data_IF_903082261829
#
_entry.id   IF_903082261829
#
_cell.length_a   1.000
_cell.length_b   1.000
_cell.length_c   1.000
_cell.angle_alpha   90.00
_cell.angle_beta   90.00
_cell.angle_gamma   90.00
#
_symmetry.space_group_name_H-M   'P 1'
#
loop_
_entity.id
_entity.type
_entity.pdbx_description
1 polymer ?
#
# COMPACT_ATOMS: atom_id res chain seq x y z
N UNK A 1 -24.05 -38.14 19.90
CA UNK A 1 -23.90 -36.98 20.62
C UNK A 1 -22.29 -36.95 20.23
N UNK A 2 -21.33 -37.79 20.72
CA UNK A 2 -20.10 -37.19 20.34
C UNK A 2 -19.84 -36.88 18.87
N UNK A 3 -20.55 -37.95 17.85
CA UNK A 3 -19.63 -37.60 16.61
C UNK A 3 -20.48 -36.23 15.94
N UNK A 4 -21.20 -35.65 16.36
CA UNK A 4 -21.77 -34.61 16.28
C UNK A 4 -21.02 -33.36 16.60
N UNK A 5 -20.30 -33.80 17.90
CA UNK A 5 -19.22 -32.20 18.66
C UNK A 5 -17.98 -32.33 17.51
N UNK A 6 -17.78 -33.97 17.18
CA UNK A 6 -16.73 -33.78 17.08
C UNK A 6 -16.51 -33.02 15.40
N UNK A 7 -17.74 -33.22 14.51
CA UNK A 7 -17.64 -32.72 13.42
C UNK A 7 -17.77 -31.03 13.51
N UNK A 8 -18.07 -30.61 14.43
CA UNK A 8 -18.73 -28.98 14.86
C UNK A 8 -16.89 -28.81 15.19
N UNK A 9 -16.35 -29.20 16.23
CA UNK A 9 -14.60 -28.89 16.34
C UNK A 9 -14.20 -28.85 15.03
N UNK A 10 -14.31 -29.86 14.41
CA UNK A 10 -12.85 -30.02 13.14
C UNK A 10 -13.86 -28.86 12.31
N UNK A 11 -14.94 -28.56 12.11
CA UNK A 11 -15.66 -27.51 11.44
C UNK A 11 -14.80 -25.69 12.23
N UNK A 12 -14.99 -25.69 13.24
CA UNK A 12 -14.08 -24.64 13.92
C UNK A 12 -12.76 -24.42 13.74
N UNK A 13 -12.48 -25.57 13.76
CA UNK A 13 -10.58 -25.56 13.20
C UNK A 13 -10.36 -25.07 12.06
N UNK A 14 -11.22 -25.88 10.99
CA UNK A 14 -10.67 -25.13 9.44
C UNK A 14 -11.21 -23.75 9.53
N UNK A 15 -12.43 -23.32 9.98
CA UNK A 15 -12.66 -21.44 10.00
C UNK A 15 -11.49 -21.07 10.70
N UNK A 16 -11.02 -21.28 11.81
CA UNK A 16 -9.81 -20.56 12.05
C UNK A 16 -8.41 -20.78 11.30
N UNK A 17 -8.18 -21.77 10.39
CA UNK A 17 -6.97 -21.51 10.14
C UNK A 17 -6.98 -21.15 8.64
N UNK A 18 -8.34 -20.29 8.75
CA UNK A 18 -8.86 -19.51 7.49
C UNK A 18 -8.32 -18.05 7.16
N UNK A 19 -8.88 -17.91 8.48
CA UNK A 19 -8.15 -16.65 9.03
C UNK A 19 -7.13 -15.69 8.79
N UNK A 20 -6.13 -17.00 8.89
CA UNK A 20 -4.81 -16.23 9.05
C UNK A 20 -3.66 -16.42 7.85
N UNK A 21 -4.41 -17.08 6.55
CA UNK A 21 -3.83 -16.99 5.49
C UNK A 21 -4.31 -15.66 4.63
N UNK A 22 -5.01 -14.70 5.03
CA UNK A 22 -5.11 -13.74 4.55
C UNK A 22 -3.59 -12.78 4.27
N UNK A 23 -3.06 -13.04 3.25
CA UNK A 23 -1.75 -12.58 2.64
C UNK A 23 -2.35 -11.47 2.18
N UNK A 24 -2.47 -10.11 2.93
CA UNK A 24 -2.24 -8.75 2.41
C UNK A 24 -1.25 -8.69 1.43
N UNK A 25 -1.39 -9.05 0.35
CA UNK A 25 -0.59 -8.52 -0.91
C UNK A 25 -0.85 -6.82 -0.59
N UNK A 26 -0.23 -5.96 -0.09
CA UNK A 26 -0.20 -4.72 -0.43
C UNK A 26 0.98 -4.82 -1.38
N UNK A 27 0.61 -4.52 -2.25
CA UNK A 27 1.09 -3.79 -3.89
C UNK A 27 2.12 -2.66 -2.79
N UNK A 28 3.47 -3.26 -3.27
CA UNK A 28 4.76 -2.98 -2.35
C UNK A 28 4.83 -1.64 -3.14
N UNK A 29 5.25 -0.54 -2.40
CA UNK A 29 5.10 0.72 -2.86
C UNK A 29 7.23 0.90 -2.75
N UNK A 30 7.38 1.50 -3.69
CA UNK A 30 8.75 2.33 -3.89
C UNK A 30 8.81 3.96 -4.17
N UNK A 31 9.33 4.83 -3.35
CA UNK A 31 9.50 6.15 -3.66
C UNK A 31 10.75 6.14 -4.47
N UNK A 32 10.32 7.33 -5.52
CA UNK A 32 11.49 7.82 -6.61
C UNK A 32 11.56 9.63 -6.20
N UNK A 33 12.89 9.96 -6.83
CA UNK A 33 12.76 11.66 -7.16
C UNK A 33 12.13 12.04 -8.34
N UNK A 34 10.89 12.65 -8.51
CA UNK A 34 10.26 13.19 -9.25
C UNK A 34 11.23 13.81 -10.50
N UNK A 35 10.92 13.15 -11.82
CA UNK A 35 11.60 12.97 -13.32
C UNK A 35 11.46 14.65 -13.15
N UNK A 36 10.17 15.38 -13.59
CA UNK A 36 9.80 17.09 -13.98
C UNK A 36 9.46 17.82 -12.62
N UNK A 37 9.25 17.57 -11.60
CA UNK A 37 8.63 18.60 -10.96
C UNK A 37 10.16 19.40 -10.74
N UNK A 38 9.83 20.94 -10.87
CA UNK A 38 10.14 21.99 -11.14
C UNK A 38 10.39 22.39 -9.77
N UNK A 39 11.78 23.28 -9.02
CA UNK A 39 11.50 23.98 -8.11
C UNK A 39 11.83 23.25 -6.50
N UNK A 40 11.99 24.10 -5.65
CA UNK A 40 11.73 23.37 -4.31
C UNK A 40 10.11 22.86 -4.14
N UNK A 41 10.35 22.15 -3.24
CA UNK A 41 8.89 21.05 -2.91
C UNK A 41 8.75 21.86 -1.49
N UNK A 42 7.50 22.76 -1.47
CA UNK A 42 7.11 23.32 0.14
C UNK A 42 5.76 22.83 0.22
N UNK A 43 5.07 22.23 -0.55
CA UNK A 43 3.33 22.16 -0.44
C UNK A 43 3.65 20.19 -1.10
N UNK A 44 3.21 19.44 -0.20
CA UNK A 44 2.70 17.97 -0.33
C UNK A 44 1.80 18.05 -1.48
N UNK A 45 0.73 18.64 -1.30
CA UNK A 45 -0.38 18.77 -2.61
C UNK A 45 0.24 19.17 -3.77
N UNK A 46 0.89 20.00 -3.90
CA UNK A 46 1.82 20.45 -5.38
C UNK A 46 2.19 19.38 -5.98
N UNK A 47 3.17 18.34 -4.84
CA UNK A 47 3.63 17.37 -5.41
C UNK A 47 3.04 16.25 -6.08
N UNK A 48 2.07 15.74 -4.68
CA UNK A 48 1.44 15.02 -5.40
C UNK A 48 0.38 14.68 -6.61
N UNK A 49 0.07 15.76 -6.88
CA UNK A 49 -0.90 16.35 -8.07
C UNK A 49 0.32 16.20 -9.05
N UNK A 50 1.34 16.61 -9.36
CA UNK A 50 2.40 16.25 -9.92
C UNK A 50 2.87 14.96 -10.25
N UNK A 51 3.02 14.70 -9.35
CA UNK A 51 2.97 12.99 -9.47
C UNK A 51 2.24 12.03 -10.11
N UNK A 52 0.99 12.37 -9.83
CA UNK A 52 -0.59 11.38 -10.09
C UNK A 52 -0.89 11.99 -11.98
N UNK A 53 -0.85 13.70 -12.10
CA UNK A 53 -1.09 13.87 -13.52
C UNK A 53 0.10 14.42 -14.15
N UNK A 54 1.30 14.05 -14.01
CA UNK A 54 2.25 14.26 -14.70
C UNK A 54 2.97 13.08 -15.26
N UNK A 55 3.58 12.66 -14.32
CA UNK A 55 4.10 11.41 -14.01
C UNK A 55 3.82 9.93 -14.14
N UNK A 56 2.38 10.01 -13.94
CA UNK A 56 1.18 8.72 -13.71
C UNK A 56 1.30 8.29 -12.78
N UNK A 57 2.11 8.72 -11.70
CA UNK A 57 2.59 8.37 -10.71
C UNK A 57 1.27 7.56 -9.39
N UNK A 58 1.65 6.90 -8.41
CA UNK A 58 0.48 6.81 -7.09
C UNK A 58 0.03 7.73 -6.64
N UNK A 59 1.16 8.95 -5.60
CA UNK A 59 1.22 9.67 -5.61
C UNK A 59 2.56 10.58 -5.20
N UNK A 60 2.78 11.36 -4.40
CA UNK A 60 3.74 12.55 -4.37
C UNK A 60 3.85 13.19 -2.79
N UNK A 61 4.87 13.24 -2.40
CA UNK A 61 5.05 14.23 -1.16
C UNK A 61 6.31 14.97 -1.31
N UNK A 62 6.94 15.53 -0.58
CA UNK A 62 7.78 16.72 0.00
C UNK A 62 8.55 16.17 0.32
N UNK A 63 9.77 16.21 0.61
CA UNK A 63 10.40 15.39 1.58
C UNK A 63 11.43 16.50 2.48
N UNK A 64 12.53 16.45 3.23
CA UNK A 64 13.36 17.46 3.80
C UNK A 64 14.08 17.81 3.26
N UNK A 65 14.38 17.12 1.85
CA UNK A 65 15.54 17.94 0.66
C UNK A 65 14.79 19.00 -0.12
N UNK A 66 13.64 19.27 0.28
CA UNK A 66 12.92 20.56 -0.36
C UNK A 66 12.55 19.42 -1.77
N UNK A 67 12.85 18.63 -2.13
CA UNK A 67 12.75 17.97 -3.05
C UNK A 67 11.06 16.92 -3.37
N UNK A 68 10.34 17.03 -4.28
CA UNK A 68 9.27 16.13 -4.97
C UNK A 68 9.77 14.42 -4.73
N UNK A 69 8.78 14.15 -4.10
CA UNK A 69 9.30 12.06 -4.13
C UNK A 69 8.05 11.30 -4.78
N UNK A 70 7.55 10.58 -6.06
CA UNK A 70 6.45 10.21 -6.05
C UNK A 70 6.88 8.70 -5.75
N UNK A 71 5.53 7.71 -5.20
CA UNK A 71 5.31 7.08 -4.80
C UNK A 71 5.32 5.77 -6.32
N UNK A 72 5.22 5.28 -6.14
CA UNK A 72 5.28 3.87 -8.02
C UNK A 72 4.85 2.63 -7.29
N UNK A 73 4.53 1.43 -7.88
CA UNK A 73 4.04 0.26 -7.54
C UNK A 73 5.76 -0.24 -7.57
N UNK A 74 6.06 -1.41 -6.71
CA UNK A 74 7.61 -2.31 -7.23
C UNK A 74 6.50 -3.37 -6.40
#
# INVERSE_FOLDING_TARGET
MAKMVAGLCFLLLVLFVTQEIVVQTEAKTCENLADTYRGPCFTTGSCDDHCKNKEHLLSGRCRDDFRCWCTRNC
#
